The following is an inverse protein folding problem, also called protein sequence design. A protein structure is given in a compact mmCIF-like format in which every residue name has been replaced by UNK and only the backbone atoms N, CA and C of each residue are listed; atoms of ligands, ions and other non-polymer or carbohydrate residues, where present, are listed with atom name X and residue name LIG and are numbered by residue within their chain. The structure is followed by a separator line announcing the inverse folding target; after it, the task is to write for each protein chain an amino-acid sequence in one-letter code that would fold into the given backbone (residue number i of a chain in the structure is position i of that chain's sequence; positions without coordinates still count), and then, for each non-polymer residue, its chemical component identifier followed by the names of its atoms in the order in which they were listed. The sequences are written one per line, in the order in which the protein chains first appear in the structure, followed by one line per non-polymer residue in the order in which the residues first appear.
data_IF_693269437812
#
_entry.id   IF_693269437812
#
_cell.length_a   1.000
_cell.length_b   1.000
_cell.length_c   1.000
_cell.angle_alpha   90.00
_cell.angle_beta   90.00
_cell.angle_gamma   90.00
#
_symmetry.space_group_name_H-M   'P 1'
#
loop_
_entity.id
_entity.type
_entity.pdbx_description
1 polymer ?
#
# COMPACT_ATOMS: atom_id res chain seq x y z
N UNK A 1 -8.16 31.60 22.96
CA UNK A 1 -7.56 30.65 21.88
C UNK A 1 -7.02 31.49 20.96
N UNK A 2 -5.78 31.28 20.42
CA UNK A 2 -4.69 32.15 19.38
C UNK A 2 -5.19 30.89 18.33
N UNK A 3 -5.59 31.66 16.79
CA UNK A 3 -5.92 30.57 15.68
C UNK A 3 -4.79 31.08 14.89
N UNK A 4 -3.69 29.72 15.31
CA UNK A 4 -2.39 29.70 14.28
C UNK A 4 -2.87 30.12 12.78
N UNK A 5 -2.51 31.22 12.16
CA UNK A 5 -3.17 31.65 10.90
C UNK A 5 -2.00 31.26 10.50
N UNK A 6 -2.18 30.27 9.05
CA UNK A 6 -0.99 29.64 8.13
C UNK A 6 -1.15 30.89 7.38
N UNK A 7 0.66 32.18 6.96
CA UNK A 7 0.87 32.59 6.05
C UNK A 7 -0.14 32.15 4.10
N UNK A 8 -0.76 33.27 3.77
CA UNK A 8 -1.32 33.36 2.56
C UNK A 8 0.32 33.44 2.05
N UNK A 9 -0.12 33.26 0.83
CA UNK A 9 0.90 33.09 -0.50
C UNK A 9 0.85 34.69 -0.73
N UNK A 10 0.29 35.61 -0.84
CA UNK A 10 -0.14 36.76 -1.26
C UNK A 10 1.39 37.95 -0.54
N UNK A 11 1.76 37.42 0.71
CA UNK A 11 2.23 38.15 2.07
C UNK A 11 3.54 38.28 1.21
N UNK A 12 4.31 37.25 0.08
CA UNK A 12 5.48 37.04 -0.76
C UNK A 12 6.31 37.99 -1.92
N UNK A 13 5.40 38.95 -2.20
CA UNK A 13 5.77 39.38 -3.65
C UNK A 13 5.74 40.95 -3.17
N UNK A 14 6.08 41.53 -2.11
CA UNK A 14 6.48 43.23 -1.94
C UNK A 14 7.66 43.41 -1.05
N UNK A 15 8.91 44.01 -2.53
CA UNK A 15 10.34 44.34 -2.23
C UNK A 15 11.24 43.45 -2.45
N UNK A 16 11.75 43.77 -3.30
CA UNK A 16 12.98 44.57 -3.56
C UNK A 16 13.79 43.97 -5.03
N UNK A 17 14.21 44.73 -6.00
CA UNK A 17 15.14 44.72 -6.54
C UNK A 17 16.93 45.00 -6.15
N UNK A 18 17.14 43.66 -5.43
CA UNK A 18 18.77 43.61 -5.27
C UNK A 18 19.47 42.66 -6.09
N UNK A 19 20.85 43.01 -6.54
CA UNK A 19 22.13 42.80 -7.37
C UNK A 19 22.13 40.88 -7.23
N UNK A 20 22.19 40.58 -8.56
CA UNK A 20 22.50 38.79 -8.43
C UNK A 20 23.85 38.05 -7.52
N UNK A 21 24.37 38.66 -6.82
CA UNK A 21 25.44 37.87 -5.62
C UNK A 21 24.69 37.82 -4.19
N UNK A 22 23.78 38.39 -4.26
CA UNK A 22 23.20 38.41 -2.76
C UNK A 22 22.14 37.38 -2.64
N UNK A 23 21.48 37.27 -4.51
CA UNK A 23 20.20 36.37 -4.06
C UNK A 23 20.37 34.73 -3.92
N UNK A 24 21.50 34.34 -3.79
CA UNK A 24 22.42 32.86 -3.96
C UNK A 24 22.57 32.31 -2.47
N UNK A 25 23.18 33.56 -1.60
CA UNK A 25 23.08 33.38 -0.46
C UNK A 25 22.07 33.59 0.36
N UNK A 26 20.77 34.39 0.17
CA UNK A 26 19.59 34.39 0.66
C UNK A 26 18.46 33.64 0.42
N UNK A 27 18.43 32.75 -1.40
CA UNK A 27 18.05 32.04 -1.78
C UNK A 27 18.28 30.59 -1.09
N UNK A 28 19.18 30.06 -0.22
CA UNK A 28 20.22 28.90 -0.02
C UNK A 28 19.36 28.92 1.44
N UNK A 29 20.20 30.14 2.05
CA UNK A 29 19.02 30.44 3.84
C UNK A 29 17.54 30.31 3.66
N UNK A 30 16.80 30.64 2.94
CA UNK A 30 15.59 30.49 3.07
C UNK A 30 15.11 28.81 2.81
N UNK A 31 15.79 28.55 1.49
CA UNK A 31 15.35 27.08 1.17
C UNK A 31 15.92 25.93 2.75
N UNK A 32 17.58 26.61 3.34
CA UNK A 32 17.47 25.94 4.73
C UNK A 32 16.45 25.85 5.27
N UNK A 33 16.00 27.24 5.92
CA UNK A 33 15.04 27.68 6.82
C UNK A 33 13.18 26.37 6.43
N UNK A 34 13.29 26.29 5.23
CA UNK A 34 12.00 25.30 4.71
C UNK A 34 12.79 23.91 4.44
N UNK A 35 13.54 23.70 4.45
CA UNK A 35 14.37 22.34 4.37
C UNK A 35 13.96 21.79 5.88
N UNK A 36 14.61 22.99 6.96
CA UNK A 36 14.52 22.37 8.41
C UNK A 36 13.38 22.60 9.50
N UNK A 37 12.29 23.70 8.82
CA UNK A 37 11.21 23.59 8.69
C UNK A 37 10.46 22.43 8.73
N UNK A 38 9.83 21.98 7.29
CA UNK A 38 9.70 20.34 6.58
C UNK A 38 10.38 19.11 7.07
N UNK A 39 11.81 18.96 7.71
CA UNK A 39 12.40 18.34 8.47
C UNK A 39 11.86 17.92 9.46
N UNK A 40 11.56 19.34 10.67
CA UNK A 40 10.68 19.42 11.73
C UNK A 40 9.31 18.67 12.04
N UNK A 41 8.60 19.44 10.79
CA UNK A 41 7.27 18.50 11.43
C UNK A 41 6.96 17.42 10.05
N UNK A 42 8.25 16.68 9.29
CA UNK A 42 8.01 15.11 9.16
C UNK A 42 8.32 14.50 10.70
N UNK A 43 9.42 14.81 11.33
CA UNK A 43 9.65 13.79 12.33
C UNK A 43 8.86 14.30 13.37
N UNK A 44 8.31 15.20 13.66
CA UNK A 44 6.93 15.37 14.55
C UNK A 44 5.65 14.27 14.08
N UNK A 45 5.56 14.52 12.38
CA UNK A 45 4.11 13.52 12.17
C UNK A 45 4.71 11.82 11.78
N UNK A 46 6.28 11.37 12.15
CA UNK A 46 6.84 10.46 11.70
C UNK A 46 7.45 9.82 12.81
N UNK A 47 6.60 9.74 14.17
CA UNK A 47 7.48 9.54 15.45
C UNK A 47 7.78 7.88 15.31
N UNK A 48 8.56 7.25 15.23
CA UNK A 48 8.63 6.09 15.66
C UNK A 48 8.62 5.00 16.68
N UNK A 49 8.41 5.93 17.89
CA UNK A 49 7.72 5.80 19.51
C UNK A 49 6.93 4.77 19.31
N UNK A 50 5.95 4.83 18.37
CA UNK A 50 4.56 4.19 18.24
C UNK A 50 4.91 2.26 17.61
N UNK A 51 6.43 2.29 16.73
CA UNK A 51 6.51 0.68 16.73
C UNK A 51 7.48 0.57 17.67
N UNK A 52 7.45 1.05 18.85
CA UNK A 52 8.00 0.10 19.98
C UNK A 52 6.58 -0.52 20.71
N UNK A 53 5.71 -0.29 20.16
CA UNK A 53 4.32 -1.42 21.12
C UNK A 53 4.21 -2.86 19.58
N UNK A 54 4.39 -3.45 20.31
CA UNK A 54 4.57 -5.20 19.62
C UNK A 54 3.51 -5.11 18.52
N UNK A 55 2.34 -4.93 18.54
CA UNK A 55 0.65 -4.74 18.41
C UNK A 55 1.04 -4.01 17.26
N UNK A 56 1.24 -2.78 17.23
CA UNK A 56 1.94 -2.12 15.57
C UNK A 56 3.03 -2.52 15.04
N UNK A 57 3.94 -2.88 16.05
CA UNK A 57 5.08 -3.65 14.89
C UNK A 57 4.31 -4.61 14.22
N UNK A 58 3.87 -5.75 14.81
CA UNK A 58 3.66 -6.57 13.85
C UNK A 58 2.47 -6.50 12.97
N UNK A 59 1.77 -5.50 12.78
CA UNK A 59 0.70 -4.93 12.53
C UNK A 59 1.60 -4.22 10.57
N UNK A 60 2.55 -3.51 11.24
CA UNK A 60 3.48 -2.91 9.69
C UNK A 60 3.98 -3.97 9.47
N UNK A 61 4.55 -4.88 10.14
CA UNK A 61 5.71 -5.89 9.47
C UNK A 61 4.23 -6.65 8.29
N UNK A 62 3.29 -7.12 8.92
CA UNK A 62 2.13 -8.18 7.88
C UNK A 62 1.97 -7.24 6.64
N UNK A 63 1.91 -5.93 6.95
CA UNK A 63 1.56 -4.76 5.80
C UNK A 63 2.56 -4.77 4.86
N UNK A 64 3.90 -5.05 5.43
CA UNK A 64 5.02 -4.57 4.62
C UNK A 64 5.22 -6.06 3.43
N UNK A 65 5.26 -7.20 4.48
CA UNK A 65 5.36 -8.39 3.48
C UNK A 65 3.97 -8.49 2.40
N UNK A 66 2.98 -8.23 2.98
CA UNK A 66 1.55 -8.27 1.67
C UNK A 66 2.01 -7.68 0.94
N UNK A 67 2.50 -6.39 1.06
CA UNK A 67 2.67 -5.56 -0.22
C UNK A 67 4.41 -5.63 -1.18
N UNK A 68 4.76 -6.38 -0.25
CA UNK A 68 6.31 -6.83 -0.82
C UNK A 68 5.51 -8.24 -1.71
N UNK A 69 4.52 -9.08 -1.38
CA UNK A 69 3.89 -9.93 -1.99
C UNK A 69 3.04 -9.69 -3.62
N UNK A 70 2.24 -8.01 -3.36
CA UNK A 70 1.17 -7.96 -3.68
C UNK A 70 1.21 -7.88 -5.28
N UNK A 71 2.14 -7.84 -6.12
CA UNK A 71 2.45 -7.48 -7.22
C UNK A 71 2.70 -9.23 -7.56
N UNK A 72 2.75 -10.19 -6.80
CA UNK A 72 2.77 -11.48 -7.46
C UNK A 72 1.73 -12.08 -8.09
N UNK A 73 0.29 -11.86 -7.07
CA UNK A 73 -0.39 -12.68 -7.93
C UNK A 73 -1.19 -12.01 -9.41
N UNK A 74 -1.08 -10.71 -9.22
CA UNK A 74 -1.51 -9.64 -10.44
C UNK A 74 -0.41 -10.01 -11.88
N UNK A 75 1.05 -10.67 -11.94
CA UNK A 75 1.19 -10.93 -12.90
C UNK A 75 1.32 -12.39 -13.03
N UNK A 76 1.33 -12.87 -12.09
CA UNK A 76 1.96 -14.61 -12.14
C UNK A 76 0.32 -14.89 -13.14
N UNK A 77 -0.71 -14.76 -12.04
CA UNK A 77 -2.07 -15.12 -12.77
C UNK A 77 -2.59 -14.59 -14.27
N UNK A 78 -1.97 -13.54 -14.58
CA UNK A 78 -1.99 -12.84 -15.96
C UNK A 78 -1.38 -14.02 -16.90
N UNK A 79 -0.17 -14.26 -16.42
CA UNK A 79 1.54 -15.39 -17.27
C UNK A 79 0.51 -16.68 -17.42
N UNK A 80 -0.12 -16.87 -16.52
CA UNK A 80 -0.59 -18.40 -16.34
C UNK A 80 -1.93 -18.67 -16.69
N UNK A 81 -2.72 -17.35 -16.86
CA UNK A 81 -3.80 -17.71 -17.47
C UNK A 81 -3.53 -17.84 -19.02
N UNK A 82 -2.65 -17.12 -19.54
CA UNK A 82 -2.09 -16.85 -21.04
C UNK A 82 -1.41 -18.52 -21.30
N UNK A 83 -0.55 -18.95 -20.69
CA UNK A 83 0.19 -19.84 -20.56
C UNK A 83 -0.72 -21.34 -21.16
N UNK A 84 -1.69 -20.75 -20.68
CA UNK A 84 -2.66 -22.36 -20.75
C UNK A 84 -3.81 -22.46 -21.76
N UNK A 85 -3.77 -21.39 -22.26
CA UNK A 85 -4.29 -21.10 -23.67
C UNK A 85 -5.24 -19.93 -23.77
N UNK A 86 -5.79 -19.45 -22.74
CA UNK A 86 -6.82 -17.99 -22.51
C UNK A 86 -6.04 -17.09 -23.35
N UNK A 87 -7.16 -16.21 -24.12
CA UNK A 87 -6.90 -15.21 -24.71
C UNK A 87 -6.40 -14.10 -24.07
N UNK A 88 -5.05 -13.71 -24.41
CA UNK A 88 -4.48 -12.03 -23.65
C UNK A 88 -5.33 -11.49 -23.54
N UNK A 89 -6.70 -11.15 -24.45
CA UNK A 89 -7.69 -10.20 -24.08
C UNK A 89 -8.72 -10.45 -22.89
N UNK A 90 -8.85 -11.44 -22.73
CA UNK A 90 -9.64 -12.24 -21.14
C UNK A 90 -8.36 -12.16 -20.41
N UNK A 91 -7.22 -12.48 -20.33
CA UNK A 91 -6.27 -12.66 -19.16
C UNK A 91 -6.12 -11.36 -18.58
N UNK A 92 -6.00 -10.52 -19.34
CA UNK A 92 -6.10 -8.82 -18.67
C UNK A 92 -7.51 -8.68 -18.05
N UNK A 93 -8.90 -9.13 -18.66
CA UNK A 93 -9.88 -8.81 -17.85
C UNK A 93 -9.85 -9.23 -16.53
N UNK A 94 -8.65 -10.48 -15.92
CA UNK A 94 -9.22 -10.65 -14.62
C UNK A 94 -8.51 -9.52 -13.86
N UNK A 95 -7.45 -8.95 -14.30
CA UNK A 95 -6.79 -7.52 -13.27
C UNK A 95 -7.95 -6.51 -12.98
N UNK A 96 -9.11 -6.66 -14.10
CA UNK A 96 -9.84 -5.88 -14.07
C UNK A 96 -11.06 -5.65 -13.05
N UNK A 97 -11.34 -7.32 -12.94
CA UNK A 97 -12.05 -8.07 -12.02
C UNK A 97 -11.74 -8.04 -10.89
N UNK A 98 -10.22 -8.25 -10.24
CA UNK A 98 -9.54 -8.04 -9.24
C UNK A 98 -9.95 -6.57 -8.17
N UNK A 99 -10.20 -5.50 -9.54
CA UNK A 99 -10.25 -4.00 -9.32
C UNK A 99 -11.60 -3.68 -9.09
N UNK A 100 -12.58 -4.48 -9.67
CA UNK A 100 -13.87 -4.46 -9.71
C UNK A 100 -14.50 -4.74 -7.83
N UNK A 101 -14.16 -6.22 -7.46
CA UNK A 101 -14.35 -7.10 -6.27
C UNK A 101 -13.43 -6.04 -5.35
N UNK A 102 -12.72 -5.68 -5.64
CA UNK A 102 -11.44 -4.73 -4.74
C UNK A 102 -12.96 -3.54 -4.59
N UNK A 103 -13.51 -2.70 -5.27
CA UNK A 103 -13.80 -1.45 -4.93
C UNK A 103 -15.17 -2.21 -4.05
N UNK A 104 -16.23 -3.17 -4.40
CA UNK A 104 -17.33 -4.08 -4.04
C UNK A 104 -16.79 -4.31 -2.20
N UNK A 105 -15.89 -4.96 -2.54
CA UNK A 105 -15.43 -5.33 -1.17
C UNK A 105 -14.97 -4.39 0.14
N UNK A 106 -14.20 -3.39 -0.25
CA UNK A 106 -14.10 -2.19 0.22
C UNK A 106 -15.58 -1.68 0.98
N UNK A 107 -16.73 -1.63 0.03
CA UNK A 107 -17.88 -1.01 0.91
C UNK A 107 -18.70 -1.86 1.77
N UNK A 108 -18.12 -3.63 1.24
CA UNK A 108 -18.90 -4.35 2.38
C UNK A 108 -18.05 -4.45 3.45
N UNK A 109 -16.80 -4.70 3.43
CA UNK A 109 -16.02 -4.98 4.76
C UNK A 109 -15.78 -3.60 5.18
N UNK A 110 -16.04 -2.06 5.27
CA UNK A 110 -16.38 -1.53 5.68
C UNK A 110 -17.78 -1.18 6.30
N UNK A 111 -18.60 -1.71 5.36
CA UNK A 111 -19.92 -1.99 6.63
C UNK A 111 -20.12 -3.19 7.38
N UNK A 112 -19.81 -4.19 7.16
CA UNK A 112 -19.37 -5.14 8.24
C UNK A 112 -18.27 -5.03 9.41
N UNK A 113 -17.52 -4.27 9.49
CA UNK A 113 -16.73 -3.34 10.19
C UNK A 113 -17.28 -2.27 11.03
N UNK A 114 -18.73 -1.86 10.55
CA UNK A 114 -19.28 -0.63 11.41
C UNK A 114 -20.21 -1.54 12.29
N UNK A 115 -20.06 -2.66 12.82
CA UNK A 115 -20.59 -3.46 13.70
C UNK A 115 -20.08 -3.74 15.09
N UNK A 116 -20.48 -3.75 16.08
CA UNK A 116 -19.92 -3.41 17.52
C UNK A 116 -19.32 -4.82 17.43
N UNK A 117 -19.76 -6.20 17.02
CA UNK A 117 -19.47 -7.34 17.58
C UNK A 117 -18.30 -8.02 16.36
N UNK A 118 -17.97 -6.92 15.55
CA UNK A 118 -16.95 -7.70 14.64
C UNK A 118 -15.60 -7.05 15.03
N UNK A 119 -14.57 -7.30 15.84
CA UNK A 119 -13.07 -7.48 15.97
C UNK A 119 -12.53 -7.06 14.13
N UNK A 120 -11.99 -5.85 13.98
CA UNK A 120 -11.62 -5.36 12.84
C UNK A 120 -10.02 -6.05 12.57
N UNK A 121 -9.51 -6.16 13.88
CA UNK A 121 -8.15 -6.81 13.90
C UNK A 121 -8.35 -8.33 13.27
N UNK A 122 -9.62 -9.22 14.33
CA UNK A 122 -9.42 -10.72 13.43
C UNK A 122 -9.89 -10.89 12.24
N UNK A 123 -11.05 -9.61 11.42
CA UNK A 123 -11.66 -9.81 10.75
C UNK A 123 -10.60 -9.46 9.32
N UNK A 124 -9.37 -8.77 9.72
CA UNK A 124 -8.72 -8.63 9.05
C UNK A 124 -7.86 -9.82 8.46
N UNK A 125 -7.21 -10.54 10.10
CA UNK A 125 -6.48 -11.39 9.19
C UNK A 125 -6.68 -12.63 9.26
N UNK A 126 -8.13 -12.80 9.28
CA UNK A 126 -8.97 -13.99 8.91
C UNK A 126 -8.82 -13.83 7.28
N UNK A 127 -9.31 -12.36 6.41
CA UNK A 127 -9.23 -12.40 5.32
C UNK A 127 -8.31 -12.20 4.65
N UNK A 128 -6.50 -12.09 5.18
CA UNK A 128 -5.54 -11.83 4.75
C UNK A 128 -4.99 -13.24 4.66
N UNK A 129 -5.63 -13.94 5.45
CA UNK A 129 -4.81 -15.49 5.91
C UNK A 129 -6.02 -16.44 4.79
N UNK A 130 -6.95 -16.16 4.71
CA UNK A 130 -8.01 -16.44 3.07
C UNK A 130 -7.27 -16.53 2.02
N UNK A 131 -6.88 -15.10 1.76
CA UNK A 131 -6.12 -14.37 0.76
C UNK A 131 -4.94 -15.04 0.45
N UNK A 132 -3.98 -15.05 1.21
CA UNK A 132 -2.78 -15.80 1.56
C UNK A 132 -2.64 -17.31 1.30
N UNK A 133 -3.69 -18.01 1.46
CA UNK A 133 -3.23 -19.38 1.32
C UNK A 133 -4.37 -19.76 0.11
N UNK A 134 -4.94 -19.06 -0.19
CA UNK A 134 -5.68 -18.85 -1.96
C UNK A 134 -4.89 -18.72 -2.78
N UNK A 135 -3.68 -18.26 -2.58
CA UNK A 135 -2.73 -17.98 -3.59
C UNK A 135 -1.61 -18.61 -3.81
N UNK A 136 -1.45 -19.23 -2.72
CA UNK A 136 -0.38 -20.16 -2.44
C UNK A 136 -0.73 -21.52 -3.26
N UNK A 137 -2.45 -21.79 -3.45
CA UNK A 137 -2.67 -22.48 -3.97
C UNK A 137 -3.17 -23.07 -5.51
N UNK A 138 -3.16 -21.32 -5.56
CA UNK A 138 -2.99 -20.70 -7.59
C UNK A 138 -2.18 -21.93 -8.65
N UNK A 139 -1.13 -22.15 -8.29
CA UNK A 139 -0.45 -22.78 -9.07
C UNK A 139 -1.19 -24.33 -9.43
N UNK A 140 -1.80 -25.18 -8.15
CA UNK A 140 -2.38 -26.32 -8.26
C UNK A 140 -4.19 -26.20 -8.62
N UNK A 141 -4.40 -25.47 -8.64
CA UNK A 141 -5.72 -25.04 -9.57
C UNK A 141 -5.85 -25.38 -11.11
N UNK A 142 -7.24 -26.46 -10.86
CA UNK A 142 -7.37 -26.87 -12.58
C UNK A 142 -7.59 -25.54 -13.39
N UNK A 143 -7.30 -26.52 -14.78
CA UNK A 143 -7.46 -25.38 -16.11
C UNK A 143 -9.02 -25.28 -15.85
N UNK A 144 -9.39 -24.22 -15.26
CA UNK A 144 -11.01 -23.85 -16.00
C UNK A 144 -10.89 -22.51 -15.84
N UNK A 145 -11.66 -21.46 -16.72
CA UNK A 145 -11.35 -19.81 -16.68
C UNK A 145 -12.38 -19.58 -15.71
N UNK A 146 -13.26 -20.40 -14.74
CA UNK A 146 -14.42 -20.30 -13.87
C UNK A 146 -13.29 -19.73 -12.64
N UNK A 147 -12.38 -20.68 -12.26
CA UNK A 147 -11.60 -21.07 -10.73
C UNK A 147 -9.94 -19.64 -11.33
N UNK A 148 -10.51 -19.25 -12.51
CA UNK A 148 -9.30 -17.87 -12.55
C UNK A 148 -10.06 -16.74 -11.64
N UNK A 149 -11.20 -16.72 -12.30
CA UNK A 149 -12.13 -15.35 -12.05
C UNK A 149 -12.36 -15.34 -10.35
N UNK A 150 -12.83 -16.76 -10.19
CA UNK A 150 -12.94 -17.09 -8.47
C UNK A 150 -12.03 -16.41 -7.43
N UNK A 151 -10.77 -16.55 -8.11
CA UNK A 151 -9.60 -16.84 -7.75
C UNK A 151 -9.24 -14.59 -7.54
N UNK A 152 -9.61 -14.30 -9.27
CA UNK A 152 -9.20 -12.85 -8.98
C UNK A 152 -10.34 -11.83 -8.02
N UNK A 153 -11.58 -12.95 -8.01
CA UNK A 153 -12.55 -12.42 -7.24
C UNK A 153 -12.19 -11.73 -5.80
N UNK A 154 -11.95 -13.41 -4.88
CA UNK A 154 -11.68 -13.33 -3.59
C UNK A 154 -10.19 -12.99 -3.17
N UNK A 155 -9.31 -12.91 -3.94
CA UNK A 155 -8.09 -12.27 -4.09
C UNK A 155 -8.26 -10.95 -3.94
N UNK A 156 -9.24 -9.73 -4.99
CA UNK A 156 -9.97 -8.95 -4.95
C UNK A 156 -10.29 -7.94 -3.81
N UNK A 157 -11.15 -8.57 -3.10
CA UNK A 157 -11.96 -9.39 -1.53
C UNK A 157 -11.50 -8.80 -0.76
N UNK A 158 -10.37 -9.91 -0.19
CA UNK A 158 -9.27 -10.01 0.85
C UNK A 158 -8.44 -8.97 0.68
N UNK A 159 -7.96 -8.33 -0.27
CA UNK A 159 -7.00 -7.12 -0.21
C UNK A 159 -7.91 -5.84 0.00
N UNK A 160 -9.24 -6.06 -0.43
CA UNK A 160 -10.43 -5.29 -0.08
C UNK A 160 -10.55 -5.13 1.61
N UNK A 161 -10.73 -5.57 2.03
CA UNK A 161 -11.17 -6.16 3.53
C UNK A 161 -9.64 -5.34 4.41
N UNK A 162 -8.50 -5.59 3.93
CA UNK A 162 -6.88 -5.24 4.41
C UNK A 162 -6.70 -3.73 4.07
N UNK A 163 -7.33 -3.43 2.90
CA UNK A 163 -7.42 -1.70 2.99
C UNK A 163 -8.43 -0.70 3.40
N UNK A 164 -9.19 -1.62 3.71
CA UNK A 164 -10.66 -0.75 4.09
C UNK A 164 -10.26 -1.10 5.71
N UNK A 165 -9.77 -1.60 6.54
CA UNK A 165 -9.77 -2.60 7.84
C UNK A 165 -8.96 -1.41 8.27
N UNK A 166 -7.72 -1.04 8.07
CA UNK A 166 -6.08 -0.70 8.00
C UNK A 166 -6.81 0.85 9.15
N UNK A 167 -7.45 1.56 8.94
CA UNK A 167 -7.69 2.76 9.38
C UNK A 167 -8.34 2.51 10.92
N UNK A 168 -9.01 1.83 10.88
CA UNK A 168 -9.67 0.68 12.14
C UNK A 168 -8.67 0.34 12.87
N UNK A 169 -8.02 -0.47 12.46
CA UNK A 169 -6.88 -1.47 13.52
C UNK A 169 -5.79 -0.41 13.49
N UNK A 170 -5.49 1.10 13.29
CA UNK A 170 -4.96 1.84 13.71
C UNK A 170 -5.37 2.49 14.63
N UNK A 171 -6.68 2.76 14.34
CA UNK A 171 -7.27 3.81 15.86
C UNK A 171 -7.27 2.64 16.91
N UNK A 172 -7.81 1.58 16.75
CA UNK A 172 -7.87 0.50 17.91
C UNK A 172 -6.48 0.61 18.55
N UNK A 173 -5.52 0.20 18.05
CA UNK A 173 -4.10 0.56 18.44
C UNK A 173 -3.49 1.35 19.40
N UNK A 174 -3.37 2.48 18.62
CA UNK A 174 -2.72 3.61 18.22
C UNK A 174 -3.22 4.59 19.76
N UNK A 175 -5.24 4.80 19.13
CA UNK A 175 -5.95 5.95 19.59
C UNK A 175 -5.62 6.88 18.19
N UNK A 176 -6.98 7.57 18.07
CA UNK A 176 -7.82 8.60 17.02
C UNK A 176 -6.11 9.75 17.22
N UNK A 177 -5.77 10.28 18.15
CA UNK A 177 -4.84 11.23 18.21
C UNK A 177 -3.69 10.86 17.75
N UNK A 178 -3.30 9.71 17.38
CA UNK A 178 -1.99 9.06 16.99
C UNK A 178 -2.31 8.64 15.21
N UNK A 179 -3.46 8.67 14.78
CA UNK A 179 -4.09 7.45 13.67
C UNK A 179 -3.01 8.12 12.46
N UNK A 180 -2.94 9.64 12.41
CA UNK A 180 -2.12 10.39 11.00
C UNK A 180 -0.46 9.73 11.18
N UNK A 181 0.09 9.87 12.68
CA UNK A 181 1.38 9.96 12.67
C UNK A 181 1.72 8.13 12.39
N UNK A 182 0.95 7.23 12.59
CA UNK A 182 0.94 6.03 12.88
C UNK A 182 0.83 5.34 11.31
N UNK A 183 -0.54 6.14 10.71
CA UNK A 183 -0.82 5.69 9.33
C UNK A 183 0.60 6.15 8.19
N UNK A 184 1.26 7.41 8.56
CA UNK A 184 2.43 7.80 8.05
C UNK A 184 3.67 6.67 7.94
N UNK A 185 3.92 6.49 9.07
CA UNK A 185 4.86 5.37 9.69
C UNK A 185 4.83 4.26 8.58
N UNK A 186 3.68 3.81 8.87
CA UNK A 186 3.19 2.10 8.14
C UNK A 186 3.12 2.38 6.78
N UNK A 187 2.45 3.33 6.14
CA UNK A 187 2.58 3.71 4.57
C UNK A 187 4.08 3.91 4.39
N UNK A 188 5.45 4.37 5.00
CA UNK A 188 6.71 4.57 4.63
C UNK A 188 7.21 3.05 4.70
N UNK A 189 7.08 2.55 5.25
CA UNK A 189 7.88 1.01 5.64
C UNK A 189 6.94 0.15 4.55
N UNK A 190 5.61 0.05 3.91
CA UNK A 190 5.02 -0.16 3.05
C UNK A 190 5.31 0.74 1.71
N UNK A 191 5.32 1.58 1.83
CA UNK A 191 6.38 2.36 0.32
C UNK A 191 7.73 1.76 0.24
N UNK A 192 8.71 1.09 1.06
CA UNK A 192 10.00 0.67 1.10
C UNK A 192 9.79 -0.71 0.35
N UNK A 193 8.80 -1.51 1.02
CA UNK A 193 8.44 -2.67 0.40
C UNK A 193 8.09 -2.94 -1.05
N UNK A 194 6.66 -1.97 -1.32
CA UNK A 194 6.72 -1.56 -2.79
C UNK A 194 7.48 -1.46 -3.60
N UNK A 195 8.68 -0.94 -3.40
CA UNK A 195 9.88 -0.43 -3.92
C UNK A 195 10.91 -1.58 -4.28
N UNK A 196 11.12 -2.45 -3.05
CA UNK A 196 12.04 -3.68 -3.31
C UNK A 196 11.11 -4.79 -3.91
N UNK A 197 9.41 -4.72 -3.90
CA UNK A 197 8.91 -5.94 -4.51
C UNK A 197 9.34 -5.67 -6.12
N UNK A 198 9.13 -4.79 -6.31
CA UNK A 198 9.05 -4.59 -8.10
C UNK A 198 10.22 -5.14 -8.63
N UNK A 199 11.68 -4.79 -8.17
CA UNK A 199 12.67 -5.44 -8.70
C UNK A 199 12.97 -6.66 -7.91
N UNK A 200 11.97 -7.03 -7.01
CA UNK A 200 12.34 -8.57 -7.08
C UNK A 200 11.23 -9.34 -7.66
N UNK A 201 10.04 -9.00 -8.18
CA UNK A 201 9.24 -9.77 -8.78
C UNK A 201 9.85 -9.87 -10.40
N UNK A 202 10.51 -8.49 -10.63
CA UNK A 202 11.40 -8.58 -12.20
C UNK A 202 12.31 -9.77 -12.29
N UNK A 203 12.77 -9.77 -10.47
CA UNK A 203 14.29 -10.99 -10.93
C UNK A 203 13.41 -12.23 -11.13
N UNK A 204 12.38 -12.19 -10.58
CA UNK A 204 11.94 -14.02 -10.02
C UNK A 204 11.20 -14.69 -11.41
N UNK A 205 10.37 -13.58 -12.10
CA UNK A 205 10.17 -13.56 -13.27
C UNK A 205 10.89 -14.01 -14.20
N UNK A 206 11.97 -13.60 -14.47
CA UNK A 206 12.90 -13.86 -15.05
C UNK A 206 14.13 -14.92 -14.86
N UNK A 207 13.99 -15.57 -13.63
CA UNK A 207 14.33 -16.88 -13.17
C UNK A 207 13.42 -17.66 -13.90
N UNK A 208 12.35 -17.95 -13.87
CA UNK A 208 11.23 -18.58 -14.50
C UNK A 208 11.33 -18.85 -15.79
N UNK A 209 11.32 -17.57 -16.42
CA UNK A 209 11.47 -17.87 -17.93
C UNK A 209 12.93 -18.57 -18.76
N UNK A 210 13.71 -18.08 -17.78
CA UNK A 210 15.10 -18.60 -18.27
C UNK A 210 14.79 -20.60 -17.64
N UNK A 211 13.92 -20.78 -17.14
CA UNK A 211 14.04 -21.91 -16.75
C UNK A 211 13.47 -23.17 -17.65
N UNK A 212 12.41 -21.70 -18.05
CA UNK A 212 11.59 -22.83 -18.79
C UNK A 212 11.71 -22.50 -20.79
N UNK A 213 12.69 -21.78 -20.53
CA UNK A 213 13.58 -21.88 -21.71
C UNK A 213 15.03 -22.84 -22.32
N UNK A 214 15.05 -23.45 -20.78
CA UNK A 214 16.45 -24.46 -20.91
C UNK A 214 15.56 -25.70 -20.66
N UNK A 215 14.31 -25.97 -20.46
CA UNK A 215 13.75 -27.00 -20.24
C UNK A 215 13.11 -27.88 -21.47
N UNK A 216 13.06 -26.99 -22.64
CA UNK A 216 13.00 -27.48 -24.10
C UNK A 216 14.36 -27.55 -24.64
#
# INVERSE_FOLDING_TARGET
MSVTRIPAWNDAEEGDDEEPCSKNNSSRRNMKKYYKSAMHTLTTMLDFSILSSPSFFVLTCSGFLTLLGFFVPFLYLTEKAISMGMDRKIAVWLVSTIGLTNTFGRVICGWISSYESVDAIVLNNASLTFGGLYTVLLPFLPYSMVSYYLYASLFGFSMACFASLRSTMIVELTGLELLTNAFGVLLMFQGVAAAVGSPLLGKFIYVIKLYNKYAY
#
